data_IF_906738997798
#
_entry.id   IF_906738997798
#
_cell.length_a   1.000
_cell.length_b   1.000
_cell.length_c   1.000
_cell.angle_alpha   90.00
_cell.angle_beta   90.00
_cell.angle_gamma   90.00
#
_symmetry.space_group_name_H-M   'P 1'
#
loop_
_entity.id
_entity.type
_entity.pdbx_description
1 polymer ?
#
# COMPACT_ATOMS: atom_id res chain seq x y z
N UNK A 1 2.24 -0.56 -38.36
CA UNK A 1 2.81 -0.23 -36.88
C UNK A 1 2.11 0.15 -35.67
N UNK A 2 0.71 0.52 -36.08
CA UNK A 2 -0.31 0.87 -34.83
C UNK A 2 -0.36 -0.57 -34.11
N UNK A 3 -0.35 -2.06 -34.34
CA UNK A 3 -0.97 -3.05 -34.02
C UNK A 3 0.50 -3.64 -32.97
N UNK A 4 1.81 -3.14 -33.67
CA UNK A 4 3.36 -3.48 -33.07
C UNK A 4 3.18 -2.94 -31.81
N UNK A 5 3.13 -1.91 -31.65
CA UNK A 5 3.14 -1.31 -30.83
C UNK A 5 2.46 -1.14 -29.78
N UNK A 6 1.05 -1.37 -29.70
CA UNK A 6 -0.01 -1.61 -28.79
C UNK A 6 0.60 -3.69 -27.93
N UNK A 7 0.87 -4.03 -29.14
CA UNK A 7 1.74 -5.60 -28.74
C UNK A 7 2.89 -5.33 -27.33
N UNK A 8 3.52 -4.31 -28.07
CA UNK A 8 4.99 -3.81 -27.11
C UNK A 8 4.45 -3.25 -25.87
N UNK A 9 3.65 -2.29 -25.72
CA UNK A 9 3.17 -1.86 -24.54
C UNK A 9 2.60 -3.29 -23.66
N UNK A 10 1.84 -3.86 -24.14
CA UNK A 10 1.02 -4.57 -23.63
C UNK A 10 2.18 -5.71 -23.09
N UNK A 11 2.53 -6.11 -23.81
CA UNK A 11 3.92 -6.63 -23.73
C UNK A 11 4.85 -6.65 -22.18
N UNK A 12 4.98 -5.10 -22.03
CA UNK A 12 5.89 -4.52 -20.93
C UNK A 12 4.81 -4.07 -19.77
N UNK A 13 3.82 -4.55 -19.81
CA UNK A 13 2.79 -3.89 -18.95
C UNK A 13 2.36 -5.63 -18.43
N UNK A 14 2.43 -6.00 -19.70
CA UNK A 14 2.70 -8.02 -18.70
C UNK A 14 3.74 -8.12 -17.88
N UNK A 15 5.17 -8.09 -18.44
CA UNK A 15 6.42 -8.38 -17.67
C UNK A 15 6.19 -7.58 -16.50
N UNK A 16 5.85 -5.92 -16.39
CA UNK A 16 6.23 -5.09 -15.23
C UNK A 16 4.81 -5.42 -14.34
N UNK A 17 3.80 -6.26 -14.46
CA UNK A 17 2.85 -7.21 -13.88
C UNK A 17 3.35 -8.83 -13.20
N UNK A 18 4.04 -9.14 -13.68
CA UNK A 18 4.71 -10.25 -13.49
C UNK A 18 5.56 -9.84 -12.12
N UNK A 19 6.21 -8.75 -12.47
CA UNK A 19 7.49 -8.87 -11.66
C UNK A 19 6.51 -7.88 -10.09
N UNK A 20 5.61 -7.31 -10.42
CA UNK A 20 4.82 -6.84 -9.49
C UNK A 20 4.02 -8.33 -8.73
N UNK A 21 3.86 -9.22 -8.96
CA UNK A 21 3.36 -10.75 -8.09
C UNK A 21 4.54 -11.41 -7.80
N UNK A 22 5.66 -11.20 -8.34
CA UNK A 22 7.14 -11.59 -7.35
C UNK A 22 6.80 -11.53 -6.17
N UNK A 23 6.82 -12.77 -4.96
CA UNK A 23 6.46 -12.22 -3.57
C UNK A 23 8.05 -10.91 -3.04
N UNK A 24 7.48 -9.83 -2.72
CA UNK A 24 8.50 -9.02 -2.32
C UNK A 24 9.05 -9.56 -0.86
N UNK A 25 10.83 -9.84 -0.79
CA UNK A 25 11.16 -10.37 0.08
C UNK A 25 10.56 -9.94 1.57
N UNK A 26 10.07 -10.76 2.39
CA UNK A 26 9.84 -9.97 3.51
C UNK A 26 10.23 -9.24 4.07
N UNK A 27 9.61 -8.39 4.15
CA UNK A 27 9.68 -7.09 4.88
C UNK A 27 9.81 -7.23 6.03
N UNK A 28 11.32 -6.40 6.83
CA UNK A 28 11.54 -6.88 8.34
C UNK A 28 10.30 -7.09 9.29
N UNK A 29 9.54 -8.15 9.96
CA UNK A 29 8.19 -8.14 10.42
C UNK A 29 8.60 -7.02 11.71
N UNK A 30 9.78 -6.70 12.29
CA UNK A 30 9.71 -5.66 13.52
C UNK A 30 10.13 -4.31 12.55
N UNK A 31 9.64 -3.81 13.19
CA UNK A 31 9.56 -2.01 12.82
C UNK A 31 10.25 -0.88 13.60
N UNK A 32 10.61 0.13 12.51
CA UNK A 32 11.39 1.14 13.69
C UNK A 32 11.09 1.44 14.88
N UNK A 33 11.48 1.65 15.73
CA UNK A 33 11.10 2.30 17.48
C UNK A 33 11.36 3.57 17.72
N UNK A 34 10.31 4.57 17.60
CA UNK A 34 10.15 5.75 17.89
C UNK A 34 9.88 6.40 19.17
N UNK A 35 10.13 6.02 20.20
CA UNK A 35 9.96 5.91 21.42
C UNK A 35 9.46 4.97 22.00
N UNK A 36 8.31 4.62 22.24
CA UNK A 36 6.78 3.60 22.62
C UNK A 36 6.18 3.24 21.21
N UNK A 37 6.81 4.00 20.22
CA UNK A 37 5.46 4.08 18.87
C UNK A 37 6.45 3.11 18.01
N UNK A 38 5.92 1.98 17.14
CA UNK A 38 6.74 1.40 16.35
C UNK A 38 5.82 2.04 15.06
N UNK A 39 6.94 2.18 14.49
CA UNK A 39 6.50 3.14 13.05
C UNK A 39 6.46 2.11 11.87
N UNK A 40 5.08 1.80 11.31
CA UNK A 40 5.84 1.05 9.63
C UNK A 40 5.28 1.59 9.03
N UNK A 41 6.52 1.18 7.88
CA UNK A 41 6.72 1.79 6.33
C UNK A 41 6.27 0.70 5.39
N UNK A 42 6.10 0.91 4.32
CA UNK A 42 5.77 0.31 2.99
C UNK A 42 7.41 -0.11 2.75
N UNK A 43 7.36 -1.56 1.91
CA UNK A 43 8.49 -1.73 1.47
C UNK A 43 9.29 -0.83 0.23
N UNK A 44 10.64 -0.43 0.69
CA UNK A 44 10.81 0.79 -0.42
C UNK A 44 10.67 0.09 -1.78
N UNK A 45 10.44 0.67 -2.65
CA UNK A 45 10.27 0.06 -4.47
C UNK A 45 8.76 -0.50 -4.61
N UNK A 46 8.14 -0.82 -3.87
CA UNK A 46 6.59 -0.94 -4.36
C UNK A 46 5.68 -0.26 -4.75
N UNK A 47 6.17 1.11 -4.55
CA UNK A 47 5.19 2.53 -5.11
C UNK A 47 5.93 3.36 -5.94
N UNK A 48 7.47 2.64 -6.36
CA UNK A 48 7.81 2.94 -7.88
C UNK A 48 6.99 2.11 -8.67
N UNK A 49 6.71 1.14 -8.67
CA UNK A 49 5.88 0.09 -9.64
C UNK A 49 4.42 0.58 -9.55
N UNK A 50 3.84 0.91 -8.88
CA UNK A 50 2.77 1.76 -8.40
C UNK A 50 2.67 3.10 -9.82
N UNK A 51 3.67 3.94 -9.50
CA UNK A 51 3.95 4.88 -10.07
C UNK A 51 4.04 4.51 -11.52
N UNK A 52 5.06 3.51 -11.92
CA UNK A 52 5.13 3.33 -13.36
C UNK A 52 4.67 2.46 -14.45
N UNK A 53 3.64 2.09 -12.96
CA UNK A 53 1.89 1.19 -13.87
C UNK A 53 1.06 2.74 -14.13
N UNK A 54 1.10 3.46 -13.20
CA UNK A 54 0.42 4.92 -13.73
C UNK A 54 0.95 5.41 -14.65
N UNK A 55 2.12 5.86 -14.82
CA UNK A 55 2.75 6.48 -16.01
C UNK A 55 2.67 6.06 -17.23
N UNK A 56 2.02 4.53 -17.32
CA UNK A 56 2.05 4.33 -18.40
C UNK A 56 1.45 4.01 -19.34
N UNK A 57 0.26 3.98 -18.84
CA UNK A 57 -1.39 4.32 -19.12
C UNK A 57 -1.45 6.25 -19.77
N UNK A 58 -0.50 6.72 -18.68
CA UNK A 58 -0.66 8.12 -19.26
C UNK A 58 0.39 8.70 -20.39
N UNK A 59 1.53 7.93 -20.55
CA UNK A 59 2.42 7.84 -21.50
C UNK A 59 1.64 7.71 -23.15
N UNK A 60 1.07 6.46 -22.80
CA UNK A 60 0.14 5.67 -23.72
C UNK A 60 -0.97 7.01 -24.18
N UNK A 61 -1.87 7.38 -23.68
CA UNK A 61 -3.08 8.69 -23.58
C UNK A 61 -2.04 9.44 -24.57
N UNK A 62 -1.07 10.10 -24.29
CA UNK A 62 -0.82 11.04 -24.77
C UNK A 62 0.20 10.87 -25.71
N UNK A 63 0.60 9.66 -26.17
CA UNK A 63 1.47 9.00 -27.49
C UNK A 63 0.49 8.80 -28.34
N UNK A 64 -0.99 8.30 -27.91
CA UNK A 64 -2.07 8.47 -29.12
C UNK A 64 -2.67 9.47 -29.31
N UNK A 65 -2.91 10.21 -28.33
CA UNK A 65 -3.13 11.66 -28.93
C UNK A 65 -2.13 12.41 -29.77
N UNK A 66 -1.10 12.62 -29.62
CA UNK A 66 0.18 13.39 -30.07
C UNK A 66 -0.07 12.85 -31.87
N UNK A 67 -0.43 11.00 -31.90
CA UNK A 67 -0.37 10.81 -33.19
C UNK A 67 -1.46 11.00 -33.71
N UNK A 68 -2.69 11.13 -32.80
CA UNK A 68 -3.66 11.47 -33.86
C UNK A 68 -3.93 12.82 -34.35
N UNK A 69 -3.50 13.79 -33.10
CA UNK A 69 -3.06 15.35 -33.77
C UNK A 69 -2.55 15.39 -34.72
N UNK A 70 -1.31 14.66 -35.27
CA UNK A 70 -0.56 14.72 -36.87
C UNK A 70 -0.93 14.38 -37.77
N UNK A 71 -2.33 13.57 -37.56
CA UNK A 71 -2.70 12.83 -38.73
C UNK A 71 -3.81 13.46 -39.24
N UNK A 72 -5.04 14.18 -38.35
CA UNK A 72 -6.32 15.30 -38.76
C UNK A 72 -6.00 16.57 -38.38
N UNK A 73 -4.98 17.01 -38.31
CA UNK A 73 -4.96 18.09 -37.97
C UNK A 73 -5.87 18.77 -36.57
N UNK A 74 -5.87 18.25 -35.36
CA UNK A 74 -6.34 18.50 -34.17
C UNK A 74 -6.85 20.16 -33.80
N UNK A 75 -7.95 20.27 -34.13
CA UNK A 75 -8.17 22.17 -33.59
C UNK A 75 -8.02 21.92 -32.26
N UNK A 76 -8.10 23.16 -31.52
CA UNK A 76 -7.69 23.83 -30.21
C UNK A 76 -8.49 23.19 -29.15
N UNK A 77 -9.46 22.32 -29.56
CA UNK A 77 -9.99 21.42 -28.61
C UNK A 77 -9.49 19.79 -28.11
N UNK A 78 -8.70 19.62 -28.95
CA UNK A 78 -7.78 18.51 -29.29
C UNK A 78 -6.61 18.70 -27.95
N UNK A 79 -6.17 19.76 -28.46
CA UNK A 79 -4.79 20.28 -27.91
C UNK A 79 -5.18 20.31 -26.19
N UNK A 80 -6.27 20.60 -25.92
CA UNK A 80 -6.99 20.70 -24.59
C UNK A 80 -7.20 19.74 -23.76
N UNK A 81 -7.85 19.02 -24.49
CA UNK A 81 -8.16 17.57 -23.66
C UNK A 81 -6.51 16.68 -23.76
N UNK A 82 -5.67 17.01 -24.53
CA UNK A 82 -4.43 15.89 -24.34
C UNK A 82 -3.49 16.59 -23.24
N UNK A 83 -3.74 18.17 -22.87
CA UNK A 83 -2.79 18.78 -22.29
C UNK A 83 -3.73 18.83 -20.39
N UNK A 84 -5.07 18.16 -20.45
CA UNK A 84 -5.78 18.31 -19.37
C UNK A 84 -5.57 17.07 -18.95
N UNK A 85 -5.26 15.59 -19.98
CA UNK A 85 -5.22 14.33 -19.27
C UNK A 85 -3.72 13.99 -19.17
N UNK A 86 -2.67 14.58 -19.57
CA UNK A 86 -1.04 14.90 -19.16
C UNK A 86 -1.29 15.56 -17.91
N UNK A 87 -1.86 16.76 -17.41
CA UNK A 87 -1.44 17.51 -16.60
C UNK A 87 -2.41 16.78 -15.12
N UNK A 88 -3.71 15.68 -15.18
CA UNK A 88 -3.97 14.75 -14.43
C UNK A 88 -2.70 13.41 -13.88
N UNK A 89 -2.37 13.68 -15.00
CA UNK A 89 -1.41 12.02 -14.71
C UNK A 89 0.27 12.64 -14.08
N UNK A 90 -0.08 13.91 -14.25
CA UNK A 90 1.44 14.35 -13.38
C UNK A 90 1.10 14.58 -11.99
N UNK A 91 -0.48 15.05 -11.63
CA UNK A 91 -1.26 14.87 -10.59
C UNK A 91 -1.20 14.11 -9.58
N UNK A 92 -1.48 12.77 -10.31
CA UNK A 92 -1.75 11.33 -9.82
C UNK A 92 -0.04 10.94 -9.66
N UNK A 93 0.51 10.86 -10.70
CA UNK A 93 1.92 10.36 -10.15
C UNK A 93 2.88 11.27 -8.82
N UNK A 94 2.27 12.70 -8.92
CA UNK A 94 2.74 13.29 -7.58
C UNK A 94 2.12 12.91 -6.54
N UNK A 95 1.27 13.11 -6.31
CA UNK A 95 0.50 12.08 -5.22
C UNK A 95 0.51 11.23 -5.01
N UNK A 96 1.16 10.08 -5.83
CA UNK A 96 1.70 8.90 -5.62
C UNK A 96 3.18 8.78 -4.89
N UNK A 97 4.16 9.59 -5.25
CA UNK A 97 5.02 10.16 -4.84
C UNK A 97 5.19 10.55 -3.36
N UNK A 98 4.75 11.77 -3.16
CA UNK A 98 4.08 12.13 -1.65
C UNK A 98 3.64 11.14 -1.07
N UNK A 99 2.53 10.34 -1.39
CA UNK A 99 2.04 9.62 -0.19
C UNK A 99 2.96 8.04 -0.10
N UNK A 100 3.99 7.79 -1.12
CA UNK A 100 5.47 6.57 -0.70
C UNK A 100 5.83 7.35 0.37
N UNK A 101 6.33 8.57 0.49
CA UNK A 101 7.33 9.07 1.61
C UNK A 101 6.73 9.80 3.02
N UNK A 102 4.91 9.49 2.74
CA UNK A 102 4.22 10.31 3.99
C UNK A 102 3.59 9.42 5.05
N UNK A 103 3.18 8.42 4.15
CA UNK A 103 2.05 7.02 4.47
C UNK A 103 2.88 6.63 5.58
N UNK A 104 2.51 6.61 6.61
CA UNK A 104 3.01 5.91 7.86
C UNK A 104 2.01 5.24 8.72
N UNK A 105 1.81 4.09 9.17
CA UNK A 105 1.21 3.50 10.06
C UNK A 105 2.13 3.58 11.38
N UNK A 106 1.98 4.23 12.77
CA UNK A 106 2.51 4.07 14.43
C UNK A 106 1.28 3.09 15.02
N UNK A 107 1.80 2.37 15.12
CA UNK A 107 1.61 1.42 16.79
C UNK A 107 2.11 1.46 17.71
N UNK A 108 1.07 1.56 18.80
CA UNK A 108 1.59 2.02 19.99
C UNK A 108 0.66 0.96 20.73
N UNK A 109 1.02 1.15 22.66
CA UNK A 109 0.39 0.18 23.26
C UNK A 109 -1.44 0.83 23.21
N UNK A 110 -1.26 2.19 22.62
CA UNK A 110 -2.69 2.50 23.05
C UNK A 110 -3.85 2.11 21.73
N UNK A 111 -3.46 2.35 20.73
CA UNK A 111 -3.94 2.10 19.20
C UNK A 111 -2.97 2.31 18.27
N UNK A 112 -3.77 2.09 17.40
CA UNK A 112 -2.78 2.59 16.01
C UNK A 112 -3.70 4.23 14.59
N UNK A 113 -2.42 4.46 14.57
CA UNK A 113 -2.68 5.51 13.69
C UNK A 113 -2.01 5.82 12.11
N UNK A 114 -2.84 5.90 11.60
CA UNK A 114 -2.12 6.08 10.28
C UNK A 114 -2.28 7.74 9.70
N UNK A 115 -0.86 8.19 8.74
CA UNK A 115 -0.87 9.06 8.16
C UNK A 115 -0.52 9.04 6.76
N UNK A 116 -1.74 9.99 5.88
CA UNK A 116 -2.03 9.69 4.72
C UNK A 116 -1.37 11.21 4.09
N UNK A 117 -1.31 11.74 2.83
CA UNK A 117 -0.84 13.22 2.54
C UNK A 117 -1.56 14.25 2.94
N UNK A 118 -2.89 13.54 2.87
CA UNK A 118 -4.09 14.18 3.04
C UNK A 118 -4.79 14.37 4.45
N UNK A 119 -4.61 12.84 5.14
CA UNK A 119 -5.12 12.78 6.48
C UNK A 119 -4.33 12.18 7.79
N UNK A 120 -4.73 12.31 8.53
CA UNK A 120 -4.26 11.73 9.79
C UNK A 120 -5.57 11.00 10.53
N UNK A 121 -5.64 9.38 10.76
CA UNK A 121 -6.84 8.54 11.09
C UNK A 121 -5.55 7.61 12.43
N UNK A 122 -6.76 7.72 13.30
CA UNK A 122 -6.10 6.91 14.05
C UNK A 122 -6.93 6.07 15.00
N UNK A 123 -7.18 4.87 15.84
CA UNK A 123 -7.95 4.05 15.95
C UNK A 123 -7.64 3.31 17.67
N UNK A 124 -8.19 3.79 18.62
CA UNK A 124 -7.45 3.12 19.44
C UNK A 124 -8.03 1.75 20.17
N UNK A 125 -7.46 0.83 20.41
CA UNK A 125 -7.36 -0.35 20.41
C UNK A 125 -8.54 -1.46 20.94
N UNK A 126 -8.73 -0.46 22.00
CA UNK A 126 -10.35 -0.78 22.97
C UNK A 126 -11.43 -0.39 21.99
N UNK A 127 -11.38 0.75 20.95
CA UNK A 127 -12.49 1.73 20.49
C UNK A 127 -12.56 0.53 18.87
N UNK A 128 -11.96 -0.43 18.71
CA UNK A 128 -11.85 -0.94 17.75
C UNK A 128 -13.66 -1.83 17.37
N UNK A 129 -14.41 -1.21 16.82
CA UNK A 129 -15.72 -2.27 16.41
C UNK A 129 -15.74 -3.36 15.93
N UNK A 130 -14.63 -3.33 14.70
CA UNK A 130 -14.24 -4.94 13.28
C UNK A 130 -13.02 -4.53 13.47
N UNK A 131 -12.32 -5.88 12.74
CA UNK A 131 -10.99 -6.06 12.54
C UNK A 131 -11.28 -7.63 11.37
N UNK A 132 -11.13 -7.03 10.11
CA UNK A 132 -11.23 -8.09 9.22
C UNK A 132 -9.74 -8.26 8.23
N UNK A 133 -9.82 -9.18 8.26
CA UNK A 133 -8.26 -9.43 6.73
C UNK A 133 -9.21 -10.40 5.61
N UNK A 134 -8.14 -9.17 4.62
CA UNK A 134 -8.94 -9.70 3.24
C UNK A 134 -7.42 -10.53 2.77
N UNK A 135 -7.28 -11.71 2.48
CA UNK A 135 -6.40 -12.64 2.10
C UNK A 135 -6.21 -12.36 0.29
N UNK A 136 -6.85 -11.35 -0.66
CA UNK A 136 -6.56 -10.96 -1.66
C UNK A 136 -5.69 -9.85 -2.05
N UNK A 137 -6.20 -9.39 -0.99
CA UNK A 137 -5.81 -7.85 -1.26
C UNK A 137 -4.51 -7.53 0.08
N UNK A 138 -4.59 -8.46 1.01
CA UNK A 138 -3.42 -8.97 1.79
C UNK A 138 -3.33 -7.58 2.77
N UNK A 139 -4.95 -7.08 3.39
CA UNK A 139 -5.00 -6.32 4.05
C UNK A 139 -5.31 -6.34 5.56
N UNK A 140 -5.55 -5.77 6.51
CA UNK A 140 -6.45 -4.99 7.81
C UNK A 140 -7.12 -4.24 7.77
N UNK A 141 -8.71 -4.53 7.74
CA UNK A 141 -9.41 -3.55 7.89
C UNK A 141 -9.78 -3.14 9.03
N UNK A 142 -9.85 -2.35 10.19
CA UNK A 142 -10.16 -1.35 10.99
C UNK A 142 -11.38 -0.39 10.96
N UNK A 143 -12.16 -1.23 11.77
CA UNK A 143 -13.61 -0.12 11.91
C UNK A 143 -13.75 0.61 13.51
N UNK A 144 -13.24 1.75 13.82
CA UNK A 144 -13.34 2.55 14.98
C UNK A 144 -15.07 3.41 14.92
N UNK A 145 -15.08 3.75 16.30
CA UNK A 145 -16.62 4.56 16.73
C UNK A 145 -16.63 5.63 15.39
N UNK A 146 -17.99 6.29 15.03
CA UNK A 146 -18.67 7.27 14.03
C UNK A 146 -18.21 6.72 12.37
N UNK A 147 -18.07 5.83 12.10
CA UNK A 147 -17.17 4.89 11.23
C UNK A 147 -16.41 5.20 10.31
N UNK A 148 -15.43 5.63 11.64
CA UNK A 148 -13.62 5.66 11.09
C UNK A 148 -13.13 4.22 10.83
N UNK A 149 -12.46 4.81 9.34
CA UNK A 149 -11.73 3.06 9.12
C UNK A 149 -10.25 3.61 8.84
N UNK A 150 -9.72 2.22 9.14
CA UNK A 150 -8.04 2.59 9.04
C UNK A 150 -7.85 1.03 8.14
N UNK A 151 -6.80 0.76 7.22
CA UNK A 151 -6.38 -0.17 7.24
C UNK A 151 -4.68 0.11 6.99
N UNK A 152 -4.29 -1.23 6.77
CA UNK A 152 -2.89 -1.95 6.98
C UNK A 152 -2.38 -2.92 6.39
N UNK A 153 -1.85 -2.50 5.32
CA UNK A 153 -1.21 -3.06 4.37
C UNK A 153 -0.46 -4.56 5.06
N UNK A 154 -0.95 -5.87 4.87
CA UNK A 154 0.53 -7.26 5.93
C UNK A 154 2.01 -6.81 5.29
N UNK A 155 2.46 -6.27 4.11
CA UNK A 155 3.40 -6.37 3.70
C UNK A 155 4.35 -5.29 4.04
N UNK A 156 4.10 -4.53 4.63
CA UNK A 156 4.26 -2.97 5.96
C UNK A 156 5.43 -3.87 6.80
N UNK A 157 6.59 -3.14 6.60
CA UNK A 157 8.08 -3.55 8.16
C UNK A 157 7.50 -2.87 9.11
N UNK A 158 7.09 -3.92 10.07
CA UNK A 158 6.59 -3.66 11.62
C UNK A 158 5.24 -4.32 11.74
N UNK A 159 4.99 -5.50 10.37
CA UNK A 159 3.71 -5.65 10.31
C UNK A 159 3.52 -6.65 12.14
N UNK A 160 4.52 -7.42 12.22
CA UNK A 160 4.45 -8.06 13.43
C UNK A 160 4.46 -7.67 14.81
N UNK A 161 4.72 -5.81 15.03
CA UNK A 161 4.06 -5.30 16.06
C UNK A 161 2.71 -4.85 15.95
N UNK A 162 2.51 -4.71 14.64
CA UNK A 162 0.71 -4.23 14.47
C UNK A 162 0.07 -5.51 14.85
N UNK A 163 0.16 -7.03 15.00
CA UNK A 163 -0.03 -7.84 14.92
C UNK A 163 -0.15 -8.14 16.46
N UNK A 164 1.21 -8.33 16.85
CA UNK A 164 1.32 -7.86 18.81
C UNK A 164 0.02 -6.91 19.70
N UNK A 165 0.19 -5.93 19.21
CA UNK A 165 -0.57 -4.30 19.24
C UNK A 165 -2.35 -4.88 19.12
N UNK A 166 -3.03 -5.71 18.25
CA UNK A 166 -4.04 -5.74 18.09
C UNK A 166 -4.23 -6.60 18.91
N UNK A 167 -3.60 -8.28 19.14
CA UNK A 167 -3.72 -9.15 19.90
C UNK A 167 -4.66 -8.95 21.18
N UNK A 168 -3.20 -7.85 21.86
CA UNK A 168 -3.38 -7.34 23.05
C UNK A 168 -4.45 -6.72 23.66
N UNK A 169 -4.75 -5.44 22.66
CA UNK A 169 -5.37 -4.49 23.10
C UNK A 169 -6.78 -4.48 22.29
N UNK A 170 -7.36 -5.23 21.01
CA UNK A 170 -8.16 -5.35 20.63
C UNK A 170 -9.39 -6.88 21.47
N UNK A 171 -10.31 -5.88 21.95
CA UNK A 171 -11.34 -6.72 22.83
C UNK A 171 -11.20 -8.15 22.33
N UNK A 172 -11.24 -9.43 23.29
CA UNK A 172 -12.07 -10.56 22.73
C UNK A 172 -12.55 -10.74 21.83
N UNK A 173 -14.10 -10.56 22.10
CA UNK A 173 -15.12 -10.54 21.41
C UNK A 173 -15.25 -10.21 19.90
N UNK A 174 -14.59 -8.62 19.61
CA UNK A 174 -14.13 -8.34 18.09
C UNK A 174 -13.44 -9.44 17.52
N UNK A 175 -11.87 -9.97 18.10
CA UNK A 175 -11.33 -10.93 17.42
C UNK A 175 -11.83 -12.48 17.27
N UNK A 176 -12.81 -13.01 18.34
CA UNK A 176 -13.14 -13.62 17.94
C UNK A 176 -14.53 -13.96 16.88
N UNK A 177 -15.35 -12.87 16.69
CA UNK A 177 -15.97 -12.72 15.45
C UNK A 177 -15.35 -13.05 13.93
N UNK A 178 -14.27 -12.58 14.04
CA UNK A 178 -13.51 -12.81 12.56
C UNK A 178 -12.23 -13.73 12.94
N UNK A 179 -12.86 -14.97 12.97
CA UNK A 179 -11.32 -16.06 13.56
C UNK A 179 -10.29 -16.15 12.23
N UNK A 180 -10.25 -16.27 11.07
CA UNK A 180 -9.36 -15.78 10.10
C UNK A 180 -8.86 -14.88 9.88
N UNK A 181 -9.34 -13.65 10.90
CA UNK A 181 -8.60 -12.47 11.18
C UNK A 181 -7.33 -12.86 11.73
N UNK A 182 -7.96 -13.66 13.29
CA UNK A 182 -7.33 -13.49 14.64
C UNK A 182 -5.99 -14.39 14.18
N UNK A 183 -6.23 -16.07 13.52
CA UNK A 183 -5.16 -16.43 13.03
C UNK A 183 -4.02 -16.15 12.00
N UNK A 184 -4.81 -15.01 10.76
CA UNK A 184 -3.38 -14.04 10.32
C UNK A 184 -2.34 -13.38 11.62
N UNK A 185 -3.33 -12.67 12.13
CA UNK A 185 -2.78 -12.01 13.30
C UNK A 185 -1.33 -12.86 14.28
N UNK A 186 -2.21 -14.10 14.60
CA UNK A 186 -1.41 -14.75 15.68
C UNK A 186 0.10 -15.51 14.36
N UNK A 187 -0.62 -15.66 13.36
CA UNK A 187 0.79 -15.94 12.23
C UNK A 187 1.50 -15.12 12.44
N UNK A 188 1.25 -14.26 11.69
CA UNK A 188 2.53 -12.71 11.76
C UNK A 188 2.94 -12.25 12.94
N UNK A 189 2.79 -12.65 14.26
CA UNK A 189 3.18 -12.30 15.28
C UNK A 189 4.25 -13.61 15.81
N UNK A 190 3.79 -14.55 15.37
CA UNK A 190 4.54 -15.92 15.66
C UNK A 190 6.29 -15.90 14.40
N UNK A 191 5.86 -15.30 13.31
CA UNK A 191 6.49 -15.29 12.17
C UNK A 191 7.58 -14.27 13.12
N UNK A 192 7.05 -12.83 13.81
CA UNK A 192 7.57 -11.69 13.82
C UNK A 192 8.65 -12.25 15.26
N UNK A 193 8.47 -13.61 16.22
CA UNK A 193 9.10 -13.88 17.38
C UNK A 193 10.28 -14.57 16.67
N UNK A 194 10.10 -15.02 15.71
CA UNK A 194 11.09 -16.32 15.07
C UNK A 194 12.29 -15.58 14.47
N UNK A 195 12.15 -14.49 13.65
CA UNK A 195 12.99 -13.30 13.39
C UNK A 195 13.83 -13.02 14.04
N UNK A 196 13.02 -12.66 15.26
CA UNK A 196 14.04 -12.15 16.72
C UNK A 196 14.54 -13.32 17.28
N UNK A 197 14.11 -13.99 17.56
CA UNK A 197 14.95 -15.00 18.00
C UNK A 197 16.20 -15.51 16.88
N UNK A 198 16.17 -15.73 15.42
CA UNK A 198 17.44 -16.12 14.75
C UNK A 198 18.26 -14.55 14.80
N UNK A 199 17.58 -13.00 14.83
CA UNK A 199 18.66 -12.16 14.73
C UNK A 199 19.44 -12.07 16.56
N UNK A 200 18.95 -12.57 17.40
CA UNK A 200 20.02 -12.34 18.18
C UNK A 200 20.67 -13.60 18.48
N UNK A 201 19.99 -14.62 17.97
CA UNK A 201 21.84 -15.91 17.81
C UNK A 201 22.50 -15.61 17.01
N UNK A 202 22.43 -14.55 16.03
CA UNK A 202 23.44 -14.30 14.55
C UNK A 202 24.22 -12.99 15.75
N UNK A 203 23.98 -12.72 16.28
CA UNK A 203 24.80 -11.76 17.12
C UNK A 203 25.22 -11.68 18.25
N UNK A 204 25.40 -12.93 19.00
CA UNK A 204 25.93 -13.99 20.28
C UNK A 204 27.21 -15.16 19.56
#
# INVERSE_FOLDING_TARGET
MQLIIAFAVLGVLLVAGGWLLRPVPPARLRGARSGTAVVLRPPRGRNAILSAMAIGPTLLVVVVAATAARREGMGTVGIVVVAIAVALGIAVFAYFLIAERTMQVRVDARGVERTDPLRRTGIAWAEVETIAYNGVSRWFFLTGPAGVRLWVPENMAGIGDFADGALAGVRPAVLAAEPATKEALEQLAAEAREEDAADGKARA
#
